data_IF_261648761882
#
_entry.id   IF_261648761882
#
_cell.length_a   1.000
_cell.length_b   1.000
_cell.length_c   1.000
_cell.angle_alpha   90.00
_cell.angle_beta   90.00
_cell.angle_gamma   90.00
#
_symmetry.space_group_name_H-M   'P 1'
#
loop_
_entity.id
_entity.type
_entity.pdbx_description
1 polymer ?
#
# COMPACT_ATOMS: atom_id res chain seq x y z
N UNK A 1 -34.14 5.81 21.39
CA UNK A 1 -33.67 4.53 21.08
C UNK A 1 -33.14 4.63 19.68
N UNK A 2 -32.20 3.93 19.68
CA UNK A 2 -30.64 4.09 18.55
C UNK A 2 -31.68 2.96 17.56
N UNK A 3 -32.11 3.28 16.39
CA UNK A 3 -32.74 2.78 15.42
C UNK A 3 -31.64 1.08 15.25
N UNK A 4 -32.68 0.30 15.49
CA UNK A 4 -31.84 -1.28 14.77
C UNK A 4 -30.61 -0.72 13.41
N UNK A 5 -31.49 -0.18 11.96
CA UNK A 5 -30.39 -0.11 11.56
C UNK A 5 -29.19 0.44 11.57
N UNK A 6 -29.12 1.54 12.43
CA UNK A 6 -27.36 1.98 12.79
C UNK A 6 -26.87 0.78 13.61
N UNK A 7 -27.65 -0.11 14.05
CA UNK A 7 -27.09 -1.06 15.02
C UNK A 7 -26.30 -2.14 14.09
N UNK A 8 -27.25 -2.75 12.82
CA UNK A 8 -27.06 -3.53 11.64
C UNK A 8 -25.48 -3.05 11.05
N UNK A 9 -26.24 -1.58 10.88
CA UNK A 9 -24.65 -0.96 9.90
C UNK A 9 -23.21 -1.17 10.35
N UNK A 10 -23.27 -0.74 11.86
CA UNK A 10 -22.25 -0.74 12.78
C UNK A 10 -21.23 -2.48 12.86
N UNK A 11 -22.28 -3.04 12.89
CA UNK A 11 -22.14 -4.88 13.45
C UNK A 11 -21.66 -5.17 11.54
N UNK A 12 -22.28 -4.81 10.82
CA UNK A 12 -22.09 -5.20 9.53
C UNK A 12 -20.54 -4.48 9.13
N UNK A 13 -20.24 -3.25 9.37
CA UNK A 13 -18.81 -2.61 9.42
C UNK A 13 -17.97 -3.33 10.34
N UNK A 14 -18.14 -3.86 11.15
CA UNK A 14 -17.28 -4.52 12.24
C UNK A 14 -17.47 -5.87 11.78
N UNK A 15 -17.74 -6.67 11.12
CA UNK A 15 -17.65 -7.85 9.98
C UNK A 15 -16.77 -7.89 9.15
N UNK A 16 -17.09 -6.19 8.51
CA UNK A 16 -16.35 -6.42 7.08
C UNK A 16 -15.23 -6.04 7.56
N UNK A 17 -14.73 -4.65 8.30
CA UNK A 17 -13.82 -4.48 9.31
C UNK A 17 -13.05 -6.05 10.02
N UNK A 18 -13.59 -7.25 10.44
CA UNK A 18 -13.11 -8.16 10.93
C UNK A 18 -11.33 -8.87 10.56
N UNK A 19 -10.95 -7.62 9.58
CA UNK A 19 -9.92 -7.13 9.56
C UNK A 19 -9.53 -5.69 9.61
N UNK A 20 -8.60 -5.43 10.66
CA UNK A 20 -8.74 -3.47 10.59
C UNK A 20 -7.59 -4.01 9.83
N UNK A 21 -7.78 -2.63 8.85
CA UNK A 21 -6.52 -2.49 7.70
C UNK A 21 -4.98 -2.18 8.40
N UNK A 22 -5.49 -0.85 9.44
CA UNK A 22 -4.04 -0.48 10.39
C UNK A 22 -3.43 -1.73 10.97
N UNK A 23 -4.45 -2.57 11.51
CA UNK A 23 -4.20 -4.06 12.56
C UNK A 23 -3.16 -4.81 11.38
N UNK A 24 -3.86 -5.16 10.56
CA UNK A 24 -2.66 -5.78 9.66
C UNK A 24 -1.31 -5.06 9.05
N UNK A 25 -1.19 -3.72 9.03
CA UNK A 25 -0.12 -3.15 8.57
C UNK A 25 0.90 -3.43 9.82
N UNK A 26 0.39 -2.79 11.31
CA UNK A 26 1.13 -3.28 12.11
C UNK A 26 1.75 -4.30 12.74
N UNK A 27 1.25 -5.66 12.41
CA UNK A 27 0.95 -6.85 12.49
C UNK A 27 1.94 -7.11 11.53
N UNK A 28 2.31 -7.16 10.14
CA UNK A 28 2.71 -7.37 8.98
C UNK A 28 4.29 -6.95 8.69
N UNK A 29 4.04 -5.41 8.80
CA UNK A 29 5.37 -4.51 8.03
C UNK A 29 6.87 -4.67 8.78
N UNK A 30 6.27 -4.62 10.32
CA UNK A 30 7.87 -4.92 11.24
C UNK A 30 8.83 -6.52 10.12
N UNK A 31 7.52 -7.28 9.90
CA UNK A 31 8.33 -8.80 9.05
C UNK A 31 8.62 -8.37 7.91
N UNK A 32 7.99 -7.58 7.04
CA UNK A 32 8.46 -6.94 5.74
C UNK A 32 9.85 -6.50 5.66
N UNK A 33 9.90 -5.93 7.00
CA UNK A 33 11.11 -4.69 6.77
C UNK A 33 12.37 -5.28 7.44
N UNK A 34 12.31 -6.70 8.32
CA UNK A 34 13.00 -7.14 8.35
C UNK A 34 13.55 -8.65 7.60
N UNK A 35 12.70 -9.24 6.37
CA UNK A 35 12.72 -9.52 5.92
C UNK A 35 13.52 -9.08 4.36
N UNK A 36 13.04 -8.02 4.21
CA UNK A 36 13.76 -7.11 2.92
C UNK A 36 14.84 -6.68 2.92
N UNK A 37 14.73 -6.07 4.27
CA UNK A 37 16.17 -5.02 4.90
C UNK A 37 16.04 -3.74 4.92
N UNK A 38 16.85 -2.96 4.95
CA UNK A 38 16.88 -1.35 5.07
C UNK A 38 16.26 -1.22 3.89
N UNK A 39 15.48 0.25 4.25
CA UNK A 39 15.14 0.78 2.71
C UNK A 39 16.27 2.27 3.28
N UNK A 40 16.33 2.91 1.91
CA UNK A 40 17.38 3.99 1.35
C UNK A 40 17.38 5.26 2.15
N UNK A 41 15.97 5.79 2.69
CA UNK A 41 15.91 6.40 2.86
C UNK A 41 15.12 6.50 4.52
N UNK A 42 15.07 5.45 5.06
CA UNK A 42 15.01 5.10 6.38
C UNK A 42 13.80 4.03 6.47
N UNK A 43 12.75 3.95 7.28
CA UNK A 43 11.50 3.34 7.17
C UNK A 43 10.22 4.21 6.71
N UNK A 44 9.60 4.05 5.71
CA UNK A 44 8.91 4.92 5.14
C UNK A 44 7.25 4.68 6.20
N UNK A 45 7.07 5.54 6.12
CA UNK A 45 5.36 5.45 6.95
C UNK A 45 4.05 5.09 6.29
N UNK A 46 3.85 4.27 6.63
CA UNK A 46 2.34 4.11 5.97
C UNK A 46 1.46 4.69 6.43
N UNK A 47 0.48 4.85 5.26
CA UNK A 47 -0.64 5.84 5.22
C UNK A 47 -1.76 5.42 4.39
N UNK A 48 -2.48 5.17 4.51
CA UNK A 48 -4.00 4.82 4.05
C UNK A 48 -5.20 6.35 3.27
N UNK A 49 -5.08 6.25 2.28
CA UNK A 49 -5.99 7.47 1.70
C UNK A 49 -7.31 6.73 0.97
N UNK A 50 -8.31 7.54 0.76
CA UNK A 50 -9.46 7.07 -0.60
C UNK A 50 -9.02 6.87 -1.30
N UNK A 51 -8.31 8.04 -2.16
CA UNK A 51 -7.71 8.12 -3.29
C UNK A 51 -6.30 8.80 -3.65
N UNK A 52 -5.84 9.01 -5.03
CA UNK A 52 -4.40 9.88 -4.91
C UNK A 52 -4.76 11.33 -5.15
N UNK A 53 -6.58 11.78 -5.56
CA UNK A 53 -6.27 13.08 -5.65
C UNK A 53 -7.09 13.94 -4.13
N UNK A 54 -7.52 12.83 -3.28
CA UNK A 54 -8.09 12.99 -1.92
C UNK A 54 -6.08 13.24 -1.49
N UNK A 55 -5.51 12.50 -1.29
CA UNK A 55 -4.02 12.47 -0.94
C UNK A 55 -3.36 13.49 -1.09
N UNK A 56 -3.11 14.16 -2.53
CA UNK A 56 -2.86 15.03 -3.37
C UNK A 56 -3.19 16.51 -3.36
N UNK A 57 -4.54 16.67 -2.83
CA UNK A 57 -5.32 17.73 -2.49
C UNK A 57 -5.86 17.98 -1.37
N UNK A 58 -5.72 17.00 -0.38
CA UNK A 58 -6.58 16.63 0.68
C UNK A 58 -7.94 17.20 0.95
N UNK A 59 -8.18 17.51 -0.07
CA UNK A 59 -9.63 17.72 0.01
C UNK A 59 -10.68 16.20 -0.27
N UNK A 60 -11.14 16.07 0.50
CA UNK A 60 -12.60 14.88 1.06
C UNK A 60 -13.21 14.66 -0.53
N UNK A 61 -13.68 13.31 -1.66
CA UNK A 61 -14.25 13.69 -2.45
C UNK A 61 -14.04 13.61 -3.24
N UNK A 62 -12.82 14.53 -3.72
CA UNK A 62 -12.40 14.35 -4.84
C UNK A 62 -11.42 13.37 -5.41
N UNK A 63 -12.29 13.14 -6.76
CA UNK A 63 -11.91 12.13 -8.03
C UNK A 63 -11.18 12.49 -8.69
N UNK A 64 -10.41 11.00 -9.72
CA UNK A 64 -10.85 11.53 -11.24
C UNK A 64 -10.40 9.47 -11.68
N UNK A 65 -9.68 9.97 -12.92
CA UNK A 65 -9.89 8.84 -13.75
C UNK A 65 -8.23 7.76 -12.75
N UNK A 66 -6.96 7.89 -12.11
CA UNK A 66 -6.24 7.45 -11.79
C UNK A 66 -6.68 6.19 -10.47
N UNK A 67 -6.39 5.08 -10.58
CA UNK A 67 -6.93 4.55 -9.23
C UNK A 67 -5.92 3.27 -8.96
N UNK A 68 -4.21 3.80 -8.46
CA UNK A 68 -3.43 2.79 -8.00
C UNK A 68 -4.01 2.27 -7.26
N UNK A 69 -3.08 0.96 -6.46
CA UNK A 69 -3.77 0.18 -5.65
C UNK A 69 -2.81 0.95 -4.41
N UNK A 70 -1.30 1.22 -4.47
CA UNK A 70 -0.49 1.95 -3.53
C UNK A 70 0.44 2.70 -4.52
N UNK A 71 1.06 3.73 -3.93
CA UNK A 71 2.40 3.88 -4.45
C UNK A 71 3.16 4.02 -3.23
N UNK A 72 4.60 4.41 -3.30
CA UNK A 72 5.60 4.73 -2.74
C UNK A 72 5.85 5.93 -3.48
N UNK A 73 6.14 7.09 -2.12
CA UNK A 73 6.69 8.31 -2.60
C UNK A 73 8.17 8.59 -2.03
N UNK A 74 8.66 8.65 -2.93
CA UNK A 74 10.17 9.01 -2.12
C UNK A 74 10.44 10.37 -1.66
N UNK A 75 9.90 11.43 -1.92
CA UNK A 75 10.49 12.73 -1.98
C UNK A 75 9.96 12.79 -0.13
N UNK A 76 8.62 12.14 0.31
CA UNK A 76 8.21 12.06 1.66
C UNK A 76 8.74 10.71 2.28
N UNK A 77 9.27 9.75 1.88
CA UNK A 77 9.39 8.41 2.28
C UNK A 77 8.22 8.45 3.03
N UNK A 78 7.35 8.02 2.19
CA UNK A 78 5.75 7.15 2.56
C UNK A 78 5.66 6.06 1.54
N UNK A 79 4.49 5.22 2.37
CA UNK A 79 3.95 4.04 1.38
C UNK A 79 2.45 4.68 1.34
N UNK A 80 1.57 4.64 0.78
CA UNK A 80 0.37 5.19 0.25
C UNK A 80 -0.31 3.76 -0.05
N UNK A 81 -1.66 3.18 0.63
CA UNK A 81 -1.95 2.40 -0.16
C UNK A 81 -3.80 2.95 0.34
N UNK A 82 -4.19 2.19 -0.85
CA UNK A 82 -5.54 3.15 -1.15
C UNK A 82 -7.03 2.25 -1.09
N UNK A 83 -7.45 2.46 -0.48
CA UNK A 83 -8.55 1.62 0.76
C UNK A 83 -9.29 1.15 -0.12
N UNK A 84 -9.99 1.70 -1.80
CA UNK A 84 -11.42 1.03 -2.04
C UNK A 84 -10.41 -0.31 -3.02
N UNK A 85 -9.14 -0.45 -3.13
CA UNK A 85 -7.87 -1.58 -3.21
C UNK A 85 -7.96 -2.71 -2.20
N UNK A 86 -7.63 -2.41 -0.83
CA UNK A 86 -7.32 -2.89 0.34
C UNK A 86 -8.23 -3.82 1.03
N UNK A 87 -9.13 -4.47 0.03
CA UNK A 87 -10.86 -5.11 0.15
C UNK A 87 -10.28 -6.32 1.19
N UNK A 88 -9.22 -7.39 1.33
CA UNK A 88 -8.73 -7.86 2.06
C UNK A 88 -6.60 -7.98 2.73
N UNK A 89 -7.00 -8.81 3.67
CA UNK A 89 -5.76 -8.97 4.25
C UNK A 89 -4.19 -9.06 2.66
N UNK A 90 -4.73 -9.90 2.09
CA UNK A 90 -3.58 -10.49 1.01
C UNK A 90 -3.36 -9.13 0.09
N UNK A 91 -4.72 -8.01 -0.29
CA UNK A 91 -3.96 -6.69 -0.83
C UNK A 91 -3.34 -6.25 -0.50
N UNK A 92 -3.77 -6.30 1.35
CA UNK A 92 -2.64 -4.89 2.13
C UNK A 92 -1.01 -5.44 2.16
N UNK A 93 -0.92 -6.89 2.18
CA UNK A 93 0.49 -7.42 2.12
C UNK A 93 0.81 -7.09 0.74
N UNK A 94 0.07 -7.35 0.21
CA UNK A 94 0.96 -7.22 -1.77
C UNK A 94 0.80 -5.79 -1.68
N UNK A 95 0.73 -4.87 -1.53
CA UNK A 95 0.93 -3.55 -1.62
C UNK A 95 2.05 -3.23 -0.75
N UNK A 96 2.40 -3.53 0.93
CA UNK A 96 3.59 -3.72 1.61
C UNK A 96 4.51 -3.70 1.26
N UNK A 97 4.66 -4.89 0.25
CA UNK A 97 5.41 -5.77 -0.47
C UNK A 97 6.27 -5.24 -1.43
N UNK A 98 5.09 -4.68 -2.32
CA UNK A 98 5.59 -4.05 -3.83
C UNK A 98 6.33 -2.71 -3.29
N UNK A 99 5.29 -1.41 -2.60
CA UNK A 99 6.13 -0.69 -2.78
C UNK A 99 6.98 -0.60 -1.05
N UNK A 100 7.69 -1.05 -0.08
CA UNK A 100 8.68 -1.49 0.37
C UNK A 100 9.63 -1.67 -0.55
N UNK A 101 9.56 -2.63 -1.29
CA UNK A 101 10.36 -3.13 -2.43
C UNK A 101 10.76 -1.84 -3.27
N UNK A 102 9.73 -1.15 -3.26
CA UNK A 102 10.54 0.08 -4.18
C UNK A 102 11.25 0.92 -3.16
N UNK A 103 10.75 1.19 -1.81
CA UNK A 103 12.14 1.69 -0.73
C UNK A 103 13.24 1.04 -0.54
N UNK A 104 13.88 0.52 -1.05
CA UNK A 104 14.71 -0.27 -0.69
C UNK A 104 15.54 -0.49 -2.35
N UNK A 105 15.09 0.13 -3.10
CA UNK A 105 15.90 0.41 -4.40
C UNK A 105 16.37 1.59 -4.80
N UNK A 106 17.21 2.00 -5.88
CA UNK A 106 18.04 3.20 -6.43
C UNK A 106 16.99 3.86 -6.89
N UNK A 107 16.56 5.41 -6.71
CA UNK A 107 15.46 6.03 -7.46
C UNK A 107 16.23 6.54 -8.58
N UNK A 108 17.50 6.37 -9.10
CA UNK A 108 18.59 6.82 -9.83
C UNK A 108 18.45 5.95 -11.12
N UNK A 109 18.60 4.61 -10.73
CA UNK A 109 18.34 3.40 -11.22
C UNK A 109 16.91 3.18 -11.62
N UNK A 110 16.04 3.27 -10.83
CA UNK A 110 14.33 3.04 -11.17
C UNK A 110 14.08 4.03 -12.53
N UNK A 111 14.72 5.36 -12.51
CA UNK A 111 14.22 6.32 -13.05
C UNK A 111 14.84 5.89 -15.09
N UNK A 112 16.12 5.53 -14.72
CA UNK A 112 16.89 5.36 -15.80
C UNK A 112 16.33 3.82 -16.66
N UNK A 113 16.20 2.92 -15.73
CA UNK A 113 15.35 1.95 -16.01
C UNK A 113 13.93 2.21 -16.75
N UNK A 114 13.36 2.73 -15.83
CA UNK A 114 11.60 3.47 -16.32
C UNK A 114 11.97 4.03 -18.26
N UNK A 115 12.83 5.27 -18.38
CA UNK A 115 13.20 5.52 -19.85
C UNK A 115 13.74 4.84 -20.60
N UNK A 116 14.83 4.00 -20.50
CA UNK A 116 14.55 2.59 -21.30
C UNK A 116 14.33 1.70 -21.69
N UNK A 117 13.22 0.98 -20.40
CA UNK A 117 12.71 -0.24 -21.01
C UNK A 117 11.29 -0.41 -20.50
N UNK A 118 10.81 0.90 -19.93
CA UNK A 118 9.04 1.21 -19.85
C UNK A 118 8.72 -0.26 -18.34
N UNK A 119 7.65 0.28 -18.27
CA UNK A 119 7.09 -0.40 -16.66
C UNK A 119 7.48 -1.44 -16.74
N UNK A 120 7.18 -2.33 -17.92
CA UNK A 120 7.03 -3.64 -17.76
C UNK A 120 8.45 -4.78 -18.02
N UNK A 121 9.38 -3.74 -18.20
CA UNK A 121 10.43 -4.69 -18.65
C UNK A 121 11.38 -3.84 -17.76
N UNK A 122 11.38 -3.02 -16.55
CA UNK A 122 11.80 -2.26 -15.54
C UNK A 122 12.23 -3.75 -14.48
N UNK A 123 13.42 -3.99 -14.17
CA UNK A 123 13.84 -5.00 -13.41
C UNK A 123 13.34 -4.50 -12.20
N UNK A 124 13.12 -3.27 -11.47
CA UNK A 124 13.29 -3.15 -10.32
C UNK A 124 11.20 -3.10 -10.13
N UNK A 125 10.92 -2.91 -11.47
CA UNK A 125 9.13 -3.25 -11.17
C UNK A 125 8.84 -4.80 -11.57
N UNK A 126 9.64 -5.70 -11.73
CA UNK A 126 9.46 -7.31 -11.62
C UNK A 126 10.03 -7.39 -10.73
N UNK A 127 10.78 -7.10 -9.61
CA UNK A 127 11.15 -7.67 -8.70
C UNK A 127 10.05 -6.71 -7.68
N UNK A 128 9.53 -5.97 -7.42
CA UNK A 128 8.55 -5.38 -6.88
C UNK A 128 7.05 -6.54 -7.13
N UNK A 129 6.95 -6.68 -8.49
CA UNK A 129 5.53 -7.61 -8.40
C UNK A 129 6.31 -8.91 -8.12
N UNK A 130 7.50 -9.48 -7.97
CA UNK A 130 8.01 -10.84 -7.71
C UNK A 130 7.40 -10.84 -5.96
N UNK A 131 8.13 -9.97 -5.65
CA UNK A 131 7.71 -10.11 -3.75
C UNK A 131 6.68 -10.36 -3.16
N UNK A 132 5.38 -9.73 -4.44
CA UNK A 132 3.99 -10.17 -3.72
C UNK A 132 3.74 -11.61 -3.61
N UNK A 133 4.30 -12.33 -4.25
CA UNK A 133 3.93 -13.81 -4.40
C UNK A 133 4.33 -14.16 -2.77
N UNK A 134 5.07 -13.41 -2.22
CA UNK A 134 5.63 -14.02 -1.03
C UNK A 134 4.61 -13.63 0.20
N UNK A 135 3.44 -13.19 -0.33
CA UNK A 135 2.47 -12.28 1.11
C UNK A 135 1.79 -13.52 1.66
N UNK A 136 1.70 -14.78 1.44
CA UNK A 136 1.62 -16.01 2.18
C UNK A 136 1.81 -16.27 3.38
N UNK A 137 3.58 -15.95 3.37
CA UNK A 137 4.33 -15.51 4.69
C UNK A 137 3.91 -14.66 5.96
N UNK A 138 3.41 -13.54 5.58
CA UNK A 138 3.08 -12.58 6.73
C UNK A 138 1.69 -12.78 6.83
N UNK A 139 0.69 -13.51 6.36
CA UNK A 139 -0.31 -13.19 6.79
C UNK A 139 -0.78 -14.83 7.87
#
# INVERSE_FOLDING_TARGET
MVSRPNVMIKLKELLLEGFNRQAVVDRVYPQIIKNLGRAKRGTPKVEFHSNIYVRVTGIEGMQGEANPHAEYDWENNKIYLYTPKMVNEEEIIKGLLHEYTHATQDPKKMEKYQQKLGYKKNPYEIAAHKSEKNWKKYR
#
